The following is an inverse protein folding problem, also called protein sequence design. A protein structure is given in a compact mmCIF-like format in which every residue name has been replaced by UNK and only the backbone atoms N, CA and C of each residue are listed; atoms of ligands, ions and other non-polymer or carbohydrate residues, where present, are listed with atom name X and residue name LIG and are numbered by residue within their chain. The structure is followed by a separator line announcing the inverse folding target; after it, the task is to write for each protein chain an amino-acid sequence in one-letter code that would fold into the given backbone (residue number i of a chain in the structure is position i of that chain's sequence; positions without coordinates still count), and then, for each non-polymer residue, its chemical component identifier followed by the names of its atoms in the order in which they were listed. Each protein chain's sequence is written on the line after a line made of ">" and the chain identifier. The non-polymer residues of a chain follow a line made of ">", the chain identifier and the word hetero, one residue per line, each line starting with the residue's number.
data_IF_430232375131
#
_entry.id   IF_430232375131
#
_cell.length_a   1.000
_cell.length_b   1.000
_cell.length_c   1.000
_cell.angle_alpha   90.00
_cell.angle_beta   90.00
_cell.angle_gamma   90.00
#
_symmetry.space_group_name_H-M   'P 1'
#
loop_
_entity.id
_entity.type
_entity.pdbx_description
1 polymer ?
#
# COMPACT_ATOMS: atom_id res chain seq x y z
N UNK A 1 -8.12 1.80 -8.37
CA UNK A 1 -6.58 1.48 -8.03
C UNK A 1 -5.39 2.39 -8.73
N UNK A 2 -4.75 2.55 -8.27
CA UNK A 2 -3.45 3.72 -9.29
C UNK A 2 -3.02 2.52 -10.21
N UNK A 3 -2.49 3.18 -11.05
CA UNK A 3 -1.83 2.23 -12.07
C UNK A 3 -0.85 1.68 -11.50
N UNK A 4 0.16 2.90 -11.07
CA UNK A 4 1.37 2.07 -10.60
C UNK A 4 1.50 0.84 -9.48
N UNK A 5 0.12 0.72 -8.65
CA UNK A 5 -0.60 -0.47 -7.79
C UNK A 5 -0.35 -1.36 -8.72
N UNK A 6 -1.12 -1.19 -9.27
CA UNK A 6 -2.32 -2.59 -10.51
C UNK A 6 -0.48 -3.03 -10.63
N UNK A 7 0.35 -2.09 -11.72
CA UNK A 7 2.08 -2.75 -12.37
C UNK A 7 2.25 -3.35 -11.35
N UNK A 8 2.34 -3.02 -10.06
CA UNK A 8 3.17 -3.49 -8.83
C UNK A 8 2.91 -5.37 -9.24
N UNK A 9 1.80 -5.05 -8.58
CA UNK A 9 0.79 -6.52 -8.32
C UNK A 9 0.58 -7.55 -9.15
N UNK A 10 0.45 -6.99 -10.28
CA UNK A 10 1.04 -7.61 -11.93
C UNK A 10 2.29 -8.55 -12.03
N UNK A 11 3.18 -8.02 -11.86
CA UNK A 11 4.07 -8.31 -11.95
C UNK A 11 4.78 -9.51 -10.80
N UNK A 12 4.15 -9.02 -9.11
CA UNK A 12 4.39 -9.60 -8.40
C UNK A 12 3.21 -11.20 -8.65
N UNK A 13 2.52 -11.27 -8.87
CA UNK A 13 1.33 -12.66 -9.72
C UNK A 13 1.88 -12.96 -10.72
N UNK A 14 3.32 -12.48 -11.70
CA UNK A 14 3.49 -13.15 -12.96
C UNK A 14 5.12 -13.51 -12.82
N UNK A 15 5.39 -13.31 -11.17
CA UNK A 15 6.45 -13.44 -10.58
C UNK A 15 7.74 -12.94 -11.38
N UNK A 16 7.48 -11.83 -12.10
CA UNK A 16 8.52 -10.59 -12.95
C UNK A 16 9.05 -10.79 -11.93
N UNK A 17 8.94 -10.32 -11.02
CA UNK A 17 9.52 -9.41 -9.81
C UNK A 17 9.91 -10.10 -8.37
N UNK A 18 10.89 -9.56 -7.72
CA UNK A 18 11.10 -10.34 -6.55
C UNK A 18 10.43 -9.74 -5.62
N UNK A 19 9.69 -10.61 -4.85
CA UNK A 19 8.87 -9.64 -3.65
C UNK A 19 10.03 -8.99 -2.65
N UNK A 20 10.05 -7.75 -2.18
CA UNK A 20 10.95 -7.03 -0.98
C UNK A 20 9.99 -6.77 0.38
N UNK A 21 9.79 -5.97 1.07
CA UNK A 21 9.16 -5.29 1.91
C UNK A 21 8.17 -3.97 1.26
N UNK A 22 6.78 -3.96 1.82
CA UNK A 22 5.93 -3.25 1.62
C UNK A 22 5.50 -2.43 2.73
N UNK A 23 5.60 -1.27 2.29
CA UNK A 23 4.43 -0.41 3.50
C UNK A 23 3.47 0.22 2.47
N UNK A 24 1.89 0.20 3.27
CA UNK A 24 0.87 0.54 2.22
C UNK A 24 -0.25 0.97 2.92
N UNK A 25 -1.00 2.07 2.37
CA UNK A 25 -2.41 2.33 2.38
C UNK A 25 -3.56 2.03 1.57
N UNK A 26 -4.41 1.31 3.07
CA UNK A 26 -5.78 0.92 2.23
C UNK A 26 -6.57 2.04 2.50
N UNK A 27 -7.68 2.29 1.11
CA UNK A 27 -9.15 2.82 1.21
C UNK A 27 -10.11 1.62 1.44
N UNK A 28 -10.69 2.42 2.99
CA UNK A 28 -11.80 1.15 3.22
C UNK A 28 -13.23 1.62 2.42
N UNK A 29 -13.92 0.86 2.86
CA UNK A 29 -15.50 1.18 2.06
C UNK A 29 -15.79 2.36 2.94
N UNK A 30 -15.21 2.86 3.70
CA UNK A 30 -16.41 3.80 4.77
C UNK A 30 -15.67 5.20 4.61
N UNK A 31 -14.47 5.17 3.57
CA UNK A 31 -13.50 5.99 3.49
C UNK A 31 -12.22 6.34 4.10
N UNK A 32 -12.19 5.59 5.22
CA UNK A 32 -11.48 5.89 6.01
C UNK A 32 -10.07 4.86 5.81
N UNK A 33 -8.88 5.29 6.22
CA UNK A 33 -7.59 4.63 5.69
C UNK A 33 -6.67 3.76 6.70
N UNK A 34 -6.16 2.68 6.22
CA UNK A 34 -5.68 1.63 7.39
C UNK A 34 -4.04 1.48 6.57
N UNK A 35 -3.18 1.26 7.62
CA UNK A 35 -1.97 1.44 7.49
C UNK A 35 -1.18 0.53 7.68
N UNK A 36 -0.49 -0.51 6.90
CA UNK A 36 0.21 -1.54 7.10
C UNK A 36 1.58 -1.99 6.53
N UNK A 37 2.31 -3.09 6.47
CA UNK A 37 3.50 -3.49 6.06
C UNK A 37 3.34 -5.35 5.56
N UNK A 38 3.53 -5.38 4.74
CA UNK A 38 3.88 -6.94 4.01
C UNK A 38 4.71 -7.51 3.41
N UNK A 39 5.14 -8.20 3.30
CA UNK A 39 6.12 -8.96 1.92
C UNK A 39 5.40 -9.51 0.65
N UNK A 40 3.92 -9.26 1.49
CA UNK A 40 3.42 -10.23 -0.35
C UNK A 40 2.45 -9.47 -0.25
N UNK A 41 2.31 -8.36 -1.08
CA UNK A 41 0.63 -7.13 -1.65
C UNK A 41 -0.15 -8.01 -2.50
N UNK A 42 0.01 -8.67 -2.70
CA UNK A 42 -1.19 -9.69 -3.78
C UNK A 42 -1.93 -10.28 -2.50
N UNK A 43 -1.18 -11.44 -1.56
CA UNK A 43 -1.51 -12.10 -0.54
C UNK A 43 -2.34 -11.20 0.61
N UNK A 44 -1.80 -10.21 0.87
CA UNK A 44 -1.91 -8.90 2.15
C UNK A 44 -3.35 -8.61 1.75
N UNK A 45 -4.08 -7.91 0.30
CA UNK A 45 -5.13 -7.59 -0.25
C UNK A 45 -5.71 -8.93 -0.17
N UNK A 46 -5.90 -9.67 -0.62
CA UNK A 46 -6.99 -10.95 -0.53
C UNK A 46 -7.57 -10.88 0.60
N UNK A 47 -6.34 -11.28 1.58
CA UNK A 47 -6.37 -11.78 3.37
C UNK A 47 -7.22 -10.13 3.63
N UNK A 48 -7.17 -9.22 3.72
CA UNK A 48 -8.21 -8.29 3.79
C UNK A 48 -9.48 -8.41 3.55
N UNK A 49 -9.49 -8.48 2.35
CA UNK A 49 -10.79 -8.55 1.63
C UNK A 49 -11.42 -9.96 1.87
N UNK A 50 -10.94 -10.88 2.05
CA UNK A 50 -11.27 -12.03 3.09
C UNK A 50 -11.42 -12.06 4.64
N UNK A 51 -11.34 -10.91 5.20
CA UNK A 51 -12.10 -10.31 6.29
C UNK A 51 -10.82 -11.53 7.50
N UNK A 52 -9.81 -11.16 7.08
CA UNK A 52 -8.71 -12.22 7.96
C UNK A 52 -7.89 -11.53 8.31
N UNK A 53 -7.45 -10.17 8.13
CA UNK A 53 -6.04 -9.95 7.96
C UNK A 53 -6.20 -8.70 9.20
N UNK A 54 -7.22 -7.89 9.65
CA UNK A 54 -7.45 -7.11 10.57
C UNK A 54 -8.84 -6.93 10.94
N UNK A 55 -8.86 -6.70 12.69
CA UNK A 55 -10.47 -6.43 12.84
C UNK A 55 -10.44 -4.68 12.25
N UNK A 56 -9.72 -3.82 12.19
CA UNK A 56 -10.24 -2.71 11.16
C UNK A 56 -10.92 -2.97 10.32
N UNK A 57 -10.30 -3.55 8.94
CA UNK A 57 -10.67 -3.77 7.72
C UNK A 57 -11.88 -4.64 7.60
N UNK A 58 -11.83 -5.38 8.64
CA UNK A 58 -12.91 -6.43 8.55
C UNK A 58 -14.32 -5.85 8.43
N UNK A 59 -14.17 -4.80 9.34
CA UNK A 59 -15.61 -4.44 9.33
C UNK A 59 -15.76 -3.27 8.44
N UNK A 60 -15.14 -2.72 7.35
CA UNK A 60 -14.76 -1.85 6.47
C UNK A 60 -14.82 -2.25 5.02
N UNK A 61 -14.72 -3.19 4.68
CA UNK A 61 -14.63 -4.20 3.27
C UNK A 61 -16.09 -3.32 2.51
N UNK A 62 -15.49 -3.14 1.45
CA UNK A 62 -13.70 -4.09 0.76
C UNK A 62 -13.04 -3.06 0.74
N UNK A 63 -11.88 -3.11 0.28
CA UNK A 63 -10.09 -2.49 0.74
C UNK A 63 -10.21 -2.23 -0.54
N UNK A 64 -9.03 -1.07 -0.84
CA UNK A 64 -8.49 -1.62 -2.25
C UNK A 64 -6.90 -0.62 -1.93
N UNK A 65 -6.08 -0.91 -2.62
CA UNK A 65 -4.52 0.09 -2.29
C UNK A 65 -5.00 0.85 -2.58
N UNK A 66 -4.40 2.20 -2.16
CA UNK A 66 -4.31 3.48 -2.57
C UNK A 66 -2.77 4.08 -2.46
N UNK A 67 -1.89 3.25 -2.07
CA UNK A 67 -0.31 3.77 -1.60
C UNK A 67 0.36 2.38 -1.50
N UNK A 68 1.30 2.71 -2.13
CA UNK A 68 2.31 1.68 -1.73
C UNK A 68 3.88 1.84 -1.94
N UNK A 69 4.29 1.42 -1.11
CA UNK A 69 5.97 2.00 -1.18
C UNK A 69 7.36 0.73 -0.77
N UNK A 70 7.76 0.53 -1.43
CA UNK A 70 8.97 -0.58 -1.72
C UNK A 70 10.30 -0.45 -0.90
N UNK A 71 10.70 -1.37 -0.09
CA UNK A 71 12.07 -1.08 0.68
C UNK A 71 12.63 -2.53 0.51
N UNK A 72 14.33 -2.58 0.83
CA UNK A 72 14.91 -3.32 0.35
C UNK A 72 14.89 -4.24 2.04
N UNK A 73 14.54 -3.78 3.36
CA UNK A 73 14.43 -4.33 4.26
C UNK A 73 13.30 -4.12 5.15
N UNK A 74 13.08 -5.37 6.16
CA UNK A 74 11.83 -5.09 7.01
C UNK A 74 11.60 -3.95 7.91
N UNK A 75 13.12 -3.95 8.09
CA UNK A 75 13.02 -2.74 9.71
C UNK A 75 12.42 -1.50 8.86
N UNK A 76 12.80 -0.96 7.53
CA UNK A 76 12.89 0.22 6.40
C UNK A 76 11.15 0.39 6.77
N UNK A 77 10.29 -0.63 5.66
CA UNK A 77 9.01 -0.86 5.86
C UNK A 77 8.59 -1.09 6.97
N UNK A 78 8.71 -1.09 8.17
CA UNK A 78 7.65 -1.19 9.74
C UNK A 78 8.01 0.00 10.36
N UNK A 79 9.63 1.00 10.11
CA UNK A 79 9.66 2.51 10.65
C UNK A 79 8.74 3.47 9.58
N UNK A 80 8.52 2.86 8.25
CA UNK A 80 7.28 3.50 7.21
C UNK A 80 6.35 3.55 7.84
N UNK A 81 5.49 1.96 8.29
CA UNK A 81 4.41 1.84 8.72
C UNK A 81 3.81 2.87 10.07
N UNK A 82 4.95 3.05 11.04
CA UNK A 82 5.14 4.00 12.04
C UNK A 82 4.93 5.01 11.93
N UNK A 83 5.82 5.90 10.81
CA UNK A 83 5.50 7.19 10.58
C UNK A 83 4.22 7.69 9.92
N UNK A 84 3.96 6.76 9.02
CA UNK A 84 2.65 7.10 8.45
C UNK A 84 1.25 6.67 9.28
N UNK A 85 1.20 6.10 10.56
CA UNK A 85 0.13 5.92 10.96
C UNK A 85 -0.32 7.27 12.39
N UNK A 86 1.46 7.88 12.14
CA UNK A 86 1.30 9.24 13.31
C UNK A 86 0.86 10.54 12.16
N UNK A 87 0.49 10.23 10.70
CA UNK A 87 0.24 11.39 10.13
C UNK A 87 -1.33 11.58 10.29
N UNK A 88 -1.51 12.59 10.33
CA UNK A 88 -2.90 13.23 10.08
C UNK A 88 -3.34 12.50 8.77
N UNK A 89 -5.45 12.50 8.54
CA UNK A 89 -5.82 12.01 7.84
C UNK A 89 -5.37 13.28 6.41
N UNK A 90 -5.35 14.30 6.21
CA UNK A 90 -4.72 15.42 5.33
C UNK A 90 -3.70 14.99 4.78
N UNK A 91 -2.77 15.14 5.88
CA UNK A 91 -1.03 14.70 5.38
C UNK A 91 -0.74 13.20 4.56
N UNK A 92 -1.61 12.03 5.38
CA UNK A 92 -2.59 11.16 4.65
C UNK A 92 -2.22 10.94 2.88
N UNK A 93 -3.83 11.97 2.76
CA UNK A 93 -3.99 12.32 1.71
C UNK A 93 -3.07 12.76 0.20
N UNK A 94 -2.89 13.55 0.80
CA UNK A 94 -1.20 14.43 0.52
C UNK A 94 -0.28 13.62 -0.13
N UNK A 95 -0.05 12.90 0.41
CA UNK A 95 1.27 11.55 0.02
C UNK A 95 0.73 10.82 -0.78
N UNK A 96 -0.58 10.22 -0.28
CA UNK A 96 -1.29 9.22 -1.40
C UNK A 96 -1.60 9.94 -2.92
N UNK A 97 -2.01 11.05 -2.66
CA UNK A 97 -2.23 11.92 -4.37
C UNK A 97 -0.95 12.39 -4.84
N UNK A 98 0.33 12.67 -4.01
CA UNK A 98 1.66 13.17 -4.34
C UNK A 98 2.28 11.68 -5.20
N UNK A 99 2.19 10.42 -4.78
CA UNK A 99 2.32 9.04 -5.28
C UNK A 99 1.36 8.74 -6.41
N UNK A 100 0.33 9.19 -6.52
CA UNK A 100 -0.43 9.15 -8.01
C UNK A 100 0.34 10.11 -9.19
N UNK A 101 0.56 11.06 -8.64
CA UNK A 101 0.81 12.14 -9.51
C UNK A 101 2.31 11.51 -10.34
N UNK A 102 3.19 11.54 -9.42
CA UNK A 102 4.58 11.50 -9.24
C UNK A 102 4.88 9.90 -8.99
N UNK A 103 4.48 9.04 -9.93
CA UNK A 103 5.12 7.45 -9.14
C UNK A 103 6.57 7.22 -9.39
N UNK A 104 6.99 6.94 -8.30
CA UNK A 104 8.62 6.39 -8.19
C UNK A 104 9.61 6.37 -9.33
N UNK A 105 8.68 5.85 -10.41
CA UNK A 105 9.67 5.46 -11.58
C UNK A 105 9.88 6.80 -12.18
N UNK A 106 8.81 7.73 -11.68
CA UNK A 106 8.63 9.18 -12.92
C UNK A 106 10.02 9.75 -13.32
N UNK A 107 11.22 9.48 -12.27
CA UNK A 107 12.64 10.01 -12.09
C UNK A 107 13.45 10.04 -13.42
N UNK A 108 12.82 9.03 -13.87
CA UNK A 108 13.60 8.41 -15.03
C UNK A 108 13.23 9.76 -15.89
N UNK A 109 12.21 10.83 -16.19
CA UNK A 109 11.52 11.73 -16.92
C UNK A 109 13.01 12.62 -16.82
N UNK A 110 13.53 13.18 -17.65
CA UNK A 110 14.43 14.78 -17.59
C UNK A 110 13.75 15.91 -17.07
#
# INVERSE_FOLDING_TARGET
>A
MPNYIKELLYELEQMKRVPKNYTYILLCADGSYYCGWTKDPVKRLKAHNDGKASKYTRARLPVSFVYIEEFETKSEAMREEVRIKRLSRSRKKEMIEAAWKYPYNIDSTP
#
